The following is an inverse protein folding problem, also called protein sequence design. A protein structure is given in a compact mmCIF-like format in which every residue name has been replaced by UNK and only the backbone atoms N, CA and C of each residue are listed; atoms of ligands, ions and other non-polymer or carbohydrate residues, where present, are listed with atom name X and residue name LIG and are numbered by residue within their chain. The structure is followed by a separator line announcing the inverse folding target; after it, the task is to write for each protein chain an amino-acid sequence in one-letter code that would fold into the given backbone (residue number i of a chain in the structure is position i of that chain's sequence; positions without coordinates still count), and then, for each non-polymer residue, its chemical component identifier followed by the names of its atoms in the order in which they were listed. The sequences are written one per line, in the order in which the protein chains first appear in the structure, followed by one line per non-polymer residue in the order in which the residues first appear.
data_IF_374426256068
#
_entry.id   IF_374426256068
#
_cell.length_a   1.000
_cell.length_b   1.000
_cell.length_c   1.000
_cell.angle_alpha   90.00
_cell.angle_beta   90.00
_cell.angle_gamma   90.00
#
_symmetry.space_group_name_H-M   'P 1'
#
loop_
_entity.id
_entity.type
_entity.pdbx_description
1 polymer ?
#
# COMPACT_ATOMS: atom_id res chain seq x y z
N UNK A 1 42.02 -21.97 37.52
CA UNK A 1 40.72 -22.01 37.72
C UNK A 1 40.02 -20.58 37.47
N UNK A 2 40.65 -19.89 38.15
CA UNK A 2 39.70 -17.95 38.17
C UNK A 2 39.89 -17.45 36.59
N UNK A 3 40.94 -18.00 35.78
CA UNK A 3 40.72 -17.42 34.61
C UNK A 3 39.47 -17.91 33.92
N UNK A 4 39.21 -19.31 33.82
CA UNK A 4 38.15 -19.59 33.24
C UNK A 4 36.71 -19.41 33.74
N UNK A 5 36.93 -19.30 35.19
CA UNK A 5 35.40 -17.90 36.12
C UNK A 5 35.53 -16.66 35.03
N UNK A 6 36.87 -16.25 34.98
CA UNK A 6 36.29 -14.79 34.19
C UNK A 6 35.88 -14.72 32.76
N UNK A 7 36.65 -15.83 31.88
CA UNK A 7 35.48 -16.39 30.92
C UNK A 7 34.21 -16.06 30.51
N UNK A 8 34.12 -17.25 31.57
CA UNK A 8 32.41 -17.48 32.00
C UNK A 8 31.68 -16.26 32.37
N UNK A 9 32.51 -15.68 33.11
CA UNK A 9 31.30 -14.19 33.69
C UNK A 9 31.37 -13.29 32.06
N UNK A 10 32.26 -13.38 31.79
CA UNK A 10 32.27 -12.50 30.28
C UNK A 10 31.37 -13.36 28.87
N UNK A 11 31.66 -14.19 28.86
CA UNK A 11 30.53 -15.25 28.01
C UNK A 11 29.06 -14.49 28.10
N UNK A 12 28.76 -14.96 29.76
CA UNK A 12 27.23 -14.67 30.34
C UNK A 12 27.06 -13.18 30.18
N UNK A 13 27.93 -12.46 30.20
CA UNK A 13 27.29 -11.62 30.04
C UNK A 13 27.01 -10.72 28.29
N UNK A 14 28.05 -11.36 27.63
CA UNK A 14 27.58 -11.27 26.14
C UNK A 14 26.27 -11.37 25.55
N UNK A 15 26.20 -12.94 26.72
CA UNK A 15 24.68 -13.53 26.19
C UNK A 15 23.78 -13.04 26.88
N UNK A 16 24.06 -12.45 27.72
CA UNK A 16 22.62 -11.20 28.14
C UNK A 16 22.43 -10.27 27.25
N UNK A 17 23.58 -9.46 27.06
CA UNK A 17 23.63 -7.95 25.90
C UNK A 17 22.55 -8.58 24.87
N UNK A 18 23.37 -9.79 24.01
CA UNK A 18 22.25 -10.85 23.37
C UNK A 18 20.97 -10.66 23.20
N UNK A 19 20.54 -11.43 24.30
CA UNK A 19 19.16 -11.30 24.35
C UNK A 19 18.15 -10.44 24.86
N UNK A 20 18.78 -9.08 25.05
CA UNK A 20 18.45 -8.32 25.32
C UNK A 20 18.06 -7.33 24.26
N UNK A 21 18.68 -7.65 23.15
CA UNK A 21 18.03 -7.46 21.48
C UNK A 21 17.53 -7.81 20.97
N UNK A 22 16.61 -8.87 21.81
CA UNK A 22 15.71 -9.41 21.58
C UNK A 22 14.01 -8.70 21.72
N UNK A 23 13.49 -8.16 21.37
CA UNK A 23 12.22 -7.40 21.82
C UNK A 23 11.50 -8.47 21.86
N UNK A 24 10.74 -8.23 23.11
CA UNK A 24 9.90 -9.27 23.87
C UNK A 24 8.42 -9.12 23.62
N UNK A 25 8.34 -9.74 23.15
CA UNK A 25 6.47 -10.28 22.25
C UNK A 25 5.82 -9.97 23.24
N UNK A 26 5.37 -8.23 23.31
CA UNK A 26 4.26 -8.14 23.71
C UNK A 26 4.19 -6.98 23.57
N UNK A 27 2.75 -6.32 23.37
CA UNK A 27 1.98 -5.08 22.69
C UNK A 27 2.85 -4.15 21.95
N UNK A 28 2.33 -3.39 21.05
CA UNK A 28 2.28 -2.86 19.74
C UNK A 28 2.95 -1.28 21.17
N UNK A 29 4.18 -0.79 20.04
CA UNK A 29 4.76 0.37 20.11
C UNK A 29 4.62 1.08 18.09
N UNK A 30 3.92 2.64 18.53
CA UNK A 30 4.07 2.83 17.10
C UNK A 30 4.79 3.78 16.16
N UNK A 31 6.36 3.14 17.00
CA UNK A 31 7.62 3.80 16.28
C UNK A 31 7.84 3.44 15.11
N UNK A 32 7.72 2.25 14.45
CA UNK A 32 8.24 1.28 13.66
C UNK A 32 7.96 1.42 12.48
N UNK A 33 7.34 2.22 11.75
CA UNK A 33 7.19 2.33 10.59
C UNK A 33 7.69 3.71 9.91
N UNK A 34 8.46 4.31 10.82
CA UNK A 34 9.13 6.02 10.23
C UNK A 34 10.67 5.45 10.14
N UNK A 35 10.94 4.15 11.10
CA UNK A 35 12.20 3.34 11.07
C UNK A 35 12.38 2.35 10.04
N UNK A 36 11.12 1.55 9.26
CA UNK A 36 11.18 0.55 8.58
C UNK A 36 11.26 1.24 6.91
N UNK A 37 10.65 2.29 7.21
CA UNK A 37 10.52 3.54 5.92
C UNK A 37 11.96 4.07 5.42
N UNK A 38 12.53 4.44 6.47
CA UNK A 38 14.40 5.20 6.36
C UNK A 38 15.42 3.82 6.64
N UNK A 39 14.88 2.76 6.54
CA UNK A 39 16.32 1.53 6.75
C UNK A 39 15.57 1.45 4.96
N UNK A 40 14.28 0.87 4.43
CA UNK A 40 14.31 0.94 3.21
C UNK A 40 14.90 1.96 1.74
N UNK A 41 14.35 3.42 2.44
CA UNK A 41 15.56 4.25 1.61
C UNK A 41 16.88 4.62 1.52
N UNK A 42 17.47 3.91 2.87
CA UNK A 42 18.76 3.60 2.99
C UNK A 42 19.18 2.68 1.81
N UNK A 43 19.06 1.27 2.17
CA UNK A 43 18.93 0.47 1.39
C UNK A 43 18.85 0.60 -0.11
N UNK A 44 17.90 1.12 -0.51
CA UNK A 44 17.77 1.77 -2.02
C UNK A 44 18.79 2.37 -2.25
N UNK A 45 19.73 3.72 -1.45
CA UNK A 45 20.37 4.67 -2.10
C UNK A 45 22.06 3.38 -1.75
N UNK A 46 22.33 2.43 -0.72
CA UNK A 46 23.33 1.91 -0.64
C UNK A 46 23.19 1.06 -2.13
N UNK A 47 22.09 0.47 -2.35
CA UNK A 47 22.04 -0.26 -3.56
C UNK A 47 22.70 0.42 -5.13
N UNK A 48 22.18 1.57 -5.05
CA UNK A 48 22.70 2.47 -6.09
C UNK A 48 23.89 3.23 -6.08
N UNK A 49 24.87 3.33 -4.86
CA UNK A 49 26.16 3.62 -4.22
C UNK A 49 27.06 2.43 -4.67
N UNK A 50 26.94 1.02 -4.44
CA UNK A 50 27.82 -0.11 -4.59
C UNK A 50 27.70 -0.53 -5.73
N UNK A 51 26.96 -0.07 -6.79
CA UNK A 51 27.83 -0.37 -8.11
C UNK A 51 27.80 -1.49 -8.52
N UNK A 52 26.83 -2.43 -8.37
CA UNK A 52 26.57 -3.74 -8.97
C UNK A 52 26.24 -3.37 -10.23
N UNK A 53 26.99 -2.68 -11.21
CA UNK A 53 26.17 -2.54 -12.75
C UNK A 53 25.99 -3.10 -13.65
N UNK A 54 24.86 -4.27 -13.55
CA UNK A 54 24.43 -5.00 -14.37
C UNK A 54 23.94 -3.80 -15.46
N UNK A 55 23.92 -3.69 -16.60
CA UNK A 55 23.35 -2.33 -17.41
C UNK A 55 22.18 -2.66 -17.57
N UNK A 56 21.07 -2.49 -16.76
CA UNK A 56 19.48 -1.71 -16.91
C UNK A 56 20.15 -1.34 -18.07
N UNK A 57 19.61 -1.82 -19.53
CA UNK A 57 19.11 -1.74 -20.62
C UNK A 57 17.86 -0.87 -20.32
N UNK A 58 17.43 0.62 -20.19
CA UNK A 58 15.86 1.36 -20.04
C UNK A 58 15.61 0.16 -21.44
N UNK A 59 14.93 -0.51 -21.18
CA UNK A 59 13.88 -0.70 -22.59
C UNK A 59 12.79 0.18 -22.43
N UNK A 60 13.40 1.16 -23.98
CA UNK A 60 12.69 2.34 -24.57
C UNK A 60 11.15 1.23 -24.54
N UNK A 61 10.11 0.94 -23.99
CA UNK A 61 8.86 0.70 -24.16
C UNK A 61 7.86 1.35 -25.78
N UNK A 62 8.34 0.99 -26.54
CA UNK A 62 7.51 1.59 -28.04
C UNK A 62 8.37 0.22 -28.87
N UNK A 63 7.41 -0.90 -28.42
CA UNK A 63 6.83 -1.24 -29.23
C UNK A 63 6.67 -2.67 -28.95
N UNK A 64 5.13 -2.82 -28.88
CA UNK A 64 4.40 -4.13 -28.33
C UNK A 64 3.08 -4.22 -28.97
N UNK A 65 3.31 -4.29 -30.50
CA UNK A 65 2.57 -5.07 -31.62
C UNK A 65 0.76 -4.47 -31.49
N UNK A 66 0.50 -3.78 -32.26
CA UNK A 66 -1.23 -3.95 -32.56
C UNK A 66 -1.62 -5.45 -32.02
N UNK A 67 -3.03 -4.66 -32.07
CA UNK A 67 -4.30 -5.77 -31.40
C UNK A 67 -4.33 -6.37 -29.81
N UNK A 68 -3.88 -5.03 -29.34
CA UNK A 68 -5.09 -5.38 -27.78
C UNK A 68 -6.22 -4.27 -27.79
N UNK A 69 -7.44 -5.01 -28.26
CA UNK A 69 -8.92 -4.32 -27.93
C UNK A 69 -8.88 -3.15 -27.26
N UNK A 70 -9.65 -1.83 -27.93
CA UNK A 70 -9.21 -0.54 -27.36
C UNK A 70 -10.22 -0.44 -25.78
N UNK A 71 -11.11 -2.05 -25.34
CA UNK A 71 -11.96 -1.58 -24.34
C UNK A 71 -11.34 -1.54 -22.73
N UNK A 72 -10.04 -0.58 -22.59
CA UNK A 72 -9.60 -0.21 -21.63
C UNK A 72 -9.86 1.15 -21.57
N UNK A 73 -10.04 1.87 -22.63
CA UNK A 73 -10.65 3.50 -22.45
C UNK A 73 -11.72 3.78 -22.33
N UNK A 74 -12.34 2.80 -22.71
CA UNK A 74 -13.98 3.00 -22.20
C UNK A 74 -14.40 3.39 -20.74
N UNK A 75 -13.59 2.70 -20.05
CA UNK A 75 -13.87 2.48 -19.00
C UNK A 75 -13.12 3.19 -18.16
N UNK A 76 -12.40 4.36 -18.69
CA UNK A 76 -11.80 5.53 -17.80
C UNK A 76 -12.71 6.39 -18.59
N UNK A 77 -13.60 6.82 -19.33
CA UNK A 77 -14.23 7.79 -19.92
C UNK A 77 -15.80 7.88 -18.43
N UNK A 78 -15.73 6.97 -18.52
CA UNK A 78 -17.13 6.89 -17.25
C UNK A 78 -16.48 6.62 -15.75
N UNK A 79 -15.41 6.95 -15.72
CA UNK A 79 -14.68 7.14 -13.73
C UNK A 79 -14.21 8.89 -13.97
N UNK A 80 -14.06 9.38 -15.16
CA UNK A 80 -13.45 10.49 -15.11
C UNK A 80 -14.22 11.90 -13.97
N UNK A 81 -15.09 11.37 -13.64
CA UNK A 81 -16.00 12.67 -13.09
C UNK A 81 -15.62 12.26 -12.06
N UNK A 82 -15.56 11.23 -11.55
CA UNK A 82 -15.58 10.72 -9.73
C UNK A 82 -13.96 10.98 -9.60
N UNK A 83 -13.03 11.12 -10.35
CA UNK A 83 -11.96 11.91 -10.14
C UNK A 83 -11.85 13.23 -10.44
N UNK A 84 -12.96 13.85 -11.11
CA UNK A 84 -12.79 15.53 -11.25
C UNK A 84 -13.81 16.18 -9.67
N UNK A 85 -14.66 15.42 -8.97
CA UNK A 85 -15.27 15.39 -8.01
C UNK A 85 -15.56 14.33 -6.91
N UNK A 86 -14.78 14.80 -5.38
CA UNK A 86 -14.44 14.13 -4.32
C UNK A 86 -15.76 13.60 -3.88
N UNK A 87 -16.79 14.35 -4.00
CA UNK A 87 -17.50 14.29 -2.62
C UNK A 87 -18.78 12.70 -3.84
N UNK A 88 -18.62 13.11 -4.89
CA UNK A 88 -19.33 12.07 -5.87
C UNK A 88 -17.93 10.62 -5.67
N UNK A 89 -16.76 10.93 -5.70
CA UNK A 89 -15.50 10.00 -5.55
C UNK A 89 -15.96 9.07 -4.70
N UNK A 90 -16.01 9.52 -3.08
CA UNK A 90 -16.27 8.76 -2.20
C UNK A 90 -17.89 8.67 -1.67
N UNK A 91 -18.82 8.90 -2.16
CA UNK A 91 -19.92 8.28 -2.72
C UNK A 91 -20.21 7.08 -3.15
N UNK A 92 -19.79 6.84 -4.32
CA UNK A 92 -19.50 6.10 -5.54
C UNK A 92 -18.57 4.91 -4.87
N UNK A 93 -17.52 5.02 -4.08
CA UNK A 93 -16.45 4.17 -3.51
C UNK A 93 -17.92 3.17 -2.21
N UNK A 94 -17.99 4.26 -1.56
CA UNK A 94 -18.94 3.55 -0.57
C UNK A 94 -19.74 3.11 -0.81
N UNK A 95 -20.86 3.53 -1.97
CA UNK A 95 -21.85 2.60 -2.36
C UNK A 95 -21.56 1.02 -3.34
N UNK A 96 -19.92 1.26 -4.42
CA UNK A 96 -19.69 -0.11 -4.18
C UNK A 96 -19.56 -1.37 -3.24
N UNK A 97 -18.38 -0.62 -2.31
CA UNK A 97 -18.11 -1.31 -1.28
C UNK A 97 -18.93 -1.75 -0.39
N UNK A 98 -19.83 -1.32 0.00
CA UNK A 98 -21.49 -1.61 0.27
C UNK A 98 -22.48 -2.56 -0.26
N UNK A 99 -22.89 -2.45 -1.10
CA UNK A 99 -23.32 -3.39 -2.37
C UNK A 99 -22.32 -4.54 -3.10
N UNK A 100 -21.10 -4.18 -2.44
CA UNK A 100 -19.92 -5.21 -3.02
C UNK A 100 -20.18 -6.06 -4.75
N UNK A 101 -20.26 -4.99 -5.49
CA UNK A 101 -20.48 -4.69 -6.54
C UNK A 101 -19.75 -3.71 -7.30
N UNK A 102 -18.03 -4.66 -8.25
CA UNK A 102 -17.64 -3.61 -8.36
C UNK A 102 -18.38 -2.98 -9.91
N UNK A 103 -19.19 -3.77 -10.51
CA UNK A 103 -20.33 -2.73 -11.34
C UNK A 103 -20.68 -1.11 -10.83
N UNK A 104 -21.04 -1.44 -9.74
CA UNK A 104 -21.59 -0.21 -8.71
C UNK A 104 -20.75 1.68 -9.27
N UNK A 105 -19.52 1.05 -9.17
CA UNK A 105 -18.60 2.32 -9.24
C UNK A 105 -18.82 3.04 -10.37
N UNK A 106 -18.27 2.37 -11.39
CA UNK A 106 -18.84 3.35 -13.01
C UNK A 106 -20.06 3.26 -13.08
N UNK A 107 -20.76 2.60 -13.13
CA UNK A 107 -22.17 2.93 -13.17
C UNK A 107 -22.46 4.45 -12.34
N UNK A 108 -22.52 4.23 -11.22
CA UNK A 108 -22.24 5.92 -9.95
C UNK A 108 -21.87 6.44 -10.79
N UNK A 109 -20.16 6.66 -11.46
CA UNK A 109 -19.56 8.00 -11.80
C UNK A 109 -19.82 8.92 -12.39
N UNK A 110 -20.69 7.20 -13.49
CA UNK A 110 -21.41 8.07 -14.52
C UNK A 110 -22.81 8.48 -14.73
N UNK A 111 -23.44 8.36 -13.65
CA UNK A 111 -24.67 8.21 -13.35
C UNK A 111 -25.64 7.31 -14.12
N UNK A 112 -25.16 6.05 -14.56
CA UNK A 112 -25.71 5.50 -15.59
C UNK A 112 -27.02 4.27 -14.67
N UNK A 113 -27.93 4.14 -15.07
CA UNK A 113 -29.36 4.21 -14.68
C UNK A 113 -29.60 4.46 -13.09
N UNK A 114 -29.48 5.78 -13.13
CA UNK A 114 -29.45 6.85 -11.88
C UNK A 114 -28.77 6.29 -10.43
N UNK A 115 -27.43 5.21 -10.95
CA UNK A 115 -27.35 4.61 -9.46
C UNK A 115 -26.61 5.77 -8.80
N UNK A 116 -26.21 7.27 -9.24
CA UNK A 116 -25.40 8.28 -8.47
C UNK A 116 -26.84 8.20 -7.16
N UNK A 117 -27.76 8.59 -7.73
CA UNK A 117 -28.78 8.95 -6.94
C UNK A 117 -29.52 7.86 -6.05
N UNK A 118 -29.29 6.24 -6.63
CA UNK A 118 -29.71 5.75 -5.69
C UNK A 118 -28.59 5.08 -4.64
N UNK A 119 -27.37 4.96 -5.34
CA UNK A 119 -26.13 5.22 -4.35
C UNK A 119 -26.24 5.76 -2.96
N UNK A 120 -26.74 7.42 -3.00
CA UNK A 120 -27.08 8.75 -2.35
C UNK A 120 -27.80 8.16 -0.83
N UNK A 121 -29.20 7.23 -1.52
CA UNK A 121 -30.23 7.27 -0.56
C UNK A 121 -29.56 5.95 0.23
N UNK A 122 -28.92 5.03 -0.70
CA UNK A 122 -28.83 3.84 -0.10
C UNK A 122 -27.37 4.07 1.31
N UNK A 123 -26.53 4.93 0.79
CA UNK A 123 -25.28 4.90 1.88
C UNK A 123 -25.99 5.52 2.72
N UNK A 124 -26.92 6.63 2.63
CA UNK A 124 -27.12 7.63 3.76
C UNK A 124 -28.80 7.10 3.95
N UNK A 125 -29.02 6.28 3.95
CA UNK A 125 -30.50 5.92 4.64
C UNK A 125 -30.38 5.37 5.92
N UNK A 126 -31.45 6.27 6.95
CA UNK A 126 -31.44 6.17 8.09
C UNK A 126 -29.91 7.09 9.27
N UNK A 127 -29.46 7.89 8.27
CA UNK A 127 -28.76 8.65 8.79
C UNK A 127 -28.85 10.02 9.00
N UNK A 128 -30.55 10.12 9.16
CA UNK A 128 -30.95 11.52 9.62
C UNK A 128 -30.75 11.45 11.23
N UNK A 129 -29.94 12.10 11.98
CA UNK A 129 -30.02 12.32 13.19
C UNK A 129 -29.66 14.18 13.05
#
# INVERSE_FOLDING_TARGET
SKDKLVIYLQLALVLVLLSSIVPQITARPSTDLELQSQAKLLEHLLRFRLGEGDSIKHKRHHKRSSNYDDGFDIDYDRVKKCFEDEDTNELCQRCSKVTKSSLVFPMCCNNEDETLTWCREYVYFGIQT
#
